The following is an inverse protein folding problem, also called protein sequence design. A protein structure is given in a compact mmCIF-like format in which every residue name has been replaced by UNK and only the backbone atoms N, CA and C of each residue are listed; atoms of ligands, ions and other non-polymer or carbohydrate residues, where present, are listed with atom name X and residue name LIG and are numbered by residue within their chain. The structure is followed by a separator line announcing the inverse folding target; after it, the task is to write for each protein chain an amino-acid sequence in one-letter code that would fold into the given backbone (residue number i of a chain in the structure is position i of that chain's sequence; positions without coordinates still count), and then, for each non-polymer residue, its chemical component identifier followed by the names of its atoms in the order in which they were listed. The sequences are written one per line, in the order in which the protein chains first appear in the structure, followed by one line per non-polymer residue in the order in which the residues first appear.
data_IF_677349582728
#
_entry.id   IF_677349582728
#
_cell.length_a   1.000
_cell.length_b   1.000
_cell.length_c   1.000
_cell.angle_alpha   90.00
_cell.angle_beta   90.00
_cell.angle_gamma   90.00
#
_symmetry.space_group_name_H-M   'P 1'
#
loop_
_entity.id
_entity.type
_entity.pdbx_description
1 polymer ?
#
# COMPACT_ATOMS: atom_id res chain seq x y z
N UNK A 1 7.42 5.82 -8.49
CA UNK A 1 8.16 6.25 -7.32
C UNK A 1 8.05 7.93 -7.96
N UNK A 2 7.86 9.16 -7.74
CA UNK A 2 8.27 10.59 -7.98
C UNK A 2 8.95 10.88 -7.11
N UNK A 3 10.56 10.88 -7.33
CA UNK A 3 11.55 11.49 -6.65
C UNK A 3 11.89 12.66 -7.01
N UNK A 4 11.86 14.00 -6.17
CA UNK A 4 11.74 15.64 -6.47
C UNK A 4 13.21 15.46 -6.97
N UNK A 5 13.73 16.49 -7.67
CA UNK A 5 15.17 16.75 -8.01
C UNK A 5 15.97 17.84 -6.74
N UNK A 6 14.85 18.61 -6.02
CA UNK A 6 15.43 19.11 -4.39
C UNK A 6 14.57 18.33 -3.44
N UNK A 7 15.13 17.05 -3.18
CA UNK A 7 14.21 15.81 -2.39
C UNK A 7 14.65 16.43 -0.78
N UNK A 8 15.43 16.85 -0.82
CA UNK A 8 15.86 17.39 0.74
C UNK A 8 14.78 18.80 1.07
N UNK A 9 15.12 19.78 0.12
CA UNK A 9 14.06 20.48 0.02
C UNK A 9 12.56 20.65 0.20
N UNK A 10 12.08 19.67 -0.94
CA UNK A 10 10.72 19.25 -1.15
C UNK A 10 10.49 18.62 0.39
N UNK A 11 10.87 17.62 0.87
CA UNK A 11 10.49 16.77 1.86
C UNK A 11 10.22 17.79 3.02
N UNK A 12 11.63 18.90 3.51
CA UNK A 12 11.17 19.87 4.17
C UNK A 12 10.05 20.70 4.61
N UNK A 13 9.89 20.80 2.97
CA UNK A 13 8.47 21.34 2.48
C UNK A 13 7.17 20.88 3.18
N UNK A 14 7.34 19.58 2.43
CA UNK A 14 5.99 18.01 2.79
C UNK A 14 6.18 18.49 3.95
N UNK A 15 6.90 18.42 5.27
CA UNK A 15 6.63 18.36 6.44
C UNK A 15 5.93 19.78 7.29
N UNK A 16 6.36 20.99 6.50
CA UNK A 16 5.62 22.18 7.12
C UNK A 16 4.43 22.52 6.23
N UNK A 17 3.92 22.23 5.28
CA UNK A 17 2.60 22.37 4.46
C UNK A 17 2.57 21.34 3.50
N UNK A 18 2.17 20.07 3.72
CA UNK A 18 2.05 19.21 3.13
C UNK A 18 1.25 19.33 1.99
N UNK A 19 -0.08 20.20 1.77
CA UNK A 19 -0.98 20.42 1.18
C UNK A 19 -0.49 21.53 -0.16
N UNK A 20 -0.01 22.36 0.18
CA UNK A 20 0.43 23.58 -0.70
C UNK A 20 1.36 21.98 -1.73
N UNK A 21 2.38 21.52 -1.30
CA UNK A 21 2.99 20.20 -2.25
C UNK A 21 2.14 19.32 -2.94
N UNK A 22 0.94 19.19 -2.32
CA UNK A 22 0.25 18.26 -3.02
C UNK A 22 -0.35 19.02 -4.35
N UNK A 23 -0.97 20.30 -3.72
CA UNK A 23 -1.83 20.83 -4.83
C UNK A 23 -0.61 21.52 -6.28
N UNK A 24 0.77 21.43 -5.81
CA UNK A 24 1.61 21.48 -6.87
C UNK A 24 1.84 20.16 -7.74
N UNK A 25 1.78 18.66 -6.86
CA UNK A 25 2.12 17.71 -7.63
C UNK A 25 0.86 17.52 -8.28
N UNK A 26 -0.54 17.70 -8.19
CA UNK A 26 -1.58 17.68 -8.97
C UNK A 26 -1.61 18.44 -9.75
N UNK A 27 -1.07 19.50 -9.99
CA UNK A 27 -1.42 20.31 -10.96
C UNK A 27 0.23 20.19 -11.71
N UNK A 28 1.07 19.47 -11.51
CA UNK A 28 2.21 19.18 -12.65
C UNK A 28 2.29 17.81 -13.07
N UNK A 29 1.32 16.82 -12.53
CA UNK A 29 0.47 15.67 -12.88
C UNK A 29 0.64 15.38 -14.48
N UNK A 30 -0.31 16.24 -15.57
CA UNK A 30 -0.51 15.93 -16.93
C UNK A 30 0.88 16.45 -17.50
N UNK A 31 1.76 17.09 -16.73
CA UNK A 31 3.12 17.72 -17.80
C UNK A 31 3.98 16.72 -17.68
N UNK A 32 3.85 15.51 -16.91
CA UNK A 32 5.09 14.42 -16.61
C UNK A 32 5.30 13.68 -18.02
N UNK A 33 6.53 13.48 -18.67
CA UNK A 33 6.78 12.64 -19.65
C UNK A 33 7.61 11.84 -18.70
N UNK A 34 7.54 10.65 -18.53
CA UNK A 34 8.63 9.53 -18.07
C UNK A 34 9.42 9.12 -19.16
N UNK A 35 10.80 9.23 -18.52
CA UNK A 35 12.18 8.82 -19.42
C UNK A 35 11.66 6.61 -19.59
N UNK A 36 11.56 6.21 -20.66
CA UNK A 36 11.08 4.91 -20.60
C UNK A 36 12.38 3.91 -20.35
N UNK A 37 13.53 3.87 -20.70
CA UNK A 37 14.53 3.46 -20.11
C UNK A 37 14.66 3.51 -19.18
N UNK A 38 14.74 4.52 -18.29
CA UNK A 38 14.86 4.86 -16.65
C UNK A 38 13.45 3.78 -15.80
N UNK A 39 12.55 4.13 -16.51
CA UNK A 39 11.54 3.49 -15.88
C UNK A 39 11.53 1.65 -16.08
N UNK A 40 12.25 1.28 -17.17
CA UNK A 40 12.48 -0.14 -17.34
C UNK A 40 13.71 -0.84 -16.20
N UNK A 41 14.89 0.34 -16.04
CA UNK A 41 15.37 0.25 -15.27
C UNK A 41 14.81 0.10 -13.95
N UNK A 42 14.63 1.20 -13.29
CA UNK A 42 13.70 1.46 -11.88
C UNK A 42 12.77 0.33 -12.02
N UNK A 43 12.17 -0.47 -12.76
CA UNK A 43 11.49 -1.41 -12.50
C UNK A 43 12.18 -3.08 -12.06
N UNK A 44 13.24 -3.28 -12.86
CA UNK A 44 13.78 -3.88 -12.80
C UNK A 44 14.93 -4.80 -11.39
N UNK A 45 14.92 -3.42 -10.98
CA UNK A 45 15.49 -3.28 -9.70
C UNK A 45 14.37 -3.18 -8.83
N UNK A 46 13.42 -2.76 -8.98
CA UNK A 46 11.89 -2.76 -7.92
C UNK A 46 11.82 -3.78 -6.56
N UNK A 47 12.00 -4.79 -7.26
CA UNK A 47 12.21 -5.87 -6.38
C UNK A 47 13.36 -5.74 -5.02
N UNK A 48 14.40 -5.55 -5.33
CA UNK A 48 15.27 -4.60 -4.42
C UNK A 48 15.08 -3.94 -3.25
N UNK A 49 14.43 -3.05 -4.21
CA UNK A 49 13.68 -2.01 -2.85
C UNK A 49 12.53 -2.27 -1.80
N UNK A 50 11.78 -3.24 -2.42
CA UNK A 50 11.15 -3.74 -1.40
C UNK A 50 11.37 -4.93 -0.45
N UNK A 51 12.31 -5.55 -0.78
CA UNK A 51 12.97 -6.49 -0.23
C UNK A 51 13.94 -5.78 0.48
N UNK A 52 14.54 -5.00 0.52
CA UNK A 52 15.83 -4.32 1.58
C UNK A 52 15.45 -3.67 2.69
N UNK A 53 14.08 -3.42 2.98
CA UNK A 53 13.83 -3.46 4.76
C UNK A 53 13.60 -4.78 4.99
N UNK A 54 13.05 -5.81 4.84
CA UNK A 54 13.22 -6.87 5.24
C UNK A 54 14.27 -7.79 5.47
N UNK A 55 15.21 -7.55 4.46
CA UNK A 55 16.63 -8.13 4.62
C UNK A 55 17.46 -7.14 5.93
N UNK A 56 17.20 -5.94 5.56
CA UNK A 56 18.21 -5.17 6.55
C UNK A 56 17.58 -5.81 7.92
N UNK A 57 16.38 -6.28 8.07
CA UNK A 57 15.83 -6.31 9.59
C UNK A 57 16.60 -7.65 9.71
N UNK A 58 16.78 -8.93 8.99
CA UNK A 58 16.73 -10.43 9.22
C UNK A 58 18.12 -10.05 9.33
N UNK A 59 19.26 -9.52 8.46
CA UNK A 59 20.47 -9.91 8.62
C UNK A 59 21.00 -8.75 9.59
N UNK A 60 20.46 -7.70 10.34
CA UNK A 60 20.88 -6.69 10.61
C UNK A 60 22.44 -6.97 11.86
N UNK A 61 22.25 -8.30 12.43
CA UNK A 61 22.96 -8.68 13.13
C UNK A 61 24.49 -8.99 12.47
N UNK A 62 24.54 -9.49 10.85
CA UNK A 62 25.82 -9.62 10.29
C UNK A 62 26.25 -8.15 9.31
N UNK A 63 25.62 -7.16 9.54
CA UNK A 63 25.56 -6.60 8.70
C UNK A 63 26.66 -5.41 9.44
N UNK A 64 27.71 -4.77 8.71
CA UNK A 64 28.54 -3.70 9.09
C UNK A 64 27.67 -2.26 9.50
N UNK A 65 28.07 -1.39 9.94
CA UNK A 65 27.59 0.06 10.97
C UNK A 65 27.31 0.82 9.20
N UNK A 66 28.24 0.51 8.20
CA UNK A 66 28.21 2.02 6.75
C UNK A 66 26.95 1.07 6.02
N UNK A 67 27.09 -0.45 6.10
CA UNK A 67 25.95 -1.12 5.38
C UNK A 67 23.87 -0.91 6.34
N UNK A 68 24.42 -0.75 7.07
CA UNK A 68 22.85 -0.61 7.98
C UNK A 68 22.67 0.66 7.66
N UNK A 69 23.99 1.83 7.65
CA UNK A 69 23.40 3.38 7.41
C UNK A 69 22.77 3.75 6.08
N UNK A 70 23.62 2.68 5.01
CA UNK A 70 23.21 3.24 3.78
C UNK A 70 21.98 2.35 3.46
N UNK A 71 21.84 0.98 3.88
CA UNK A 71 20.62 0.16 3.85
C UNK A 71 19.19 1.29 4.51
N UNK A 72 19.38 1.89 5.86
CA UNK A 72 18.28 2.46 6.15
C UNK A 72 18.25 3.59 5.31
N UNK A 73 19.15 4.47 5.16
CA UNK A 73 18.99 5.83 3.91
C UNK A 73 18.30 5.47 2.59
N UNK A 74 18.82 4.26 1.83
CA UNK A 74 17.87 3.95 0.87
C UNK A 74 16.37 3.55 1.13
N UNK A 75 16.32 2.70 2.24
CA UNK A 75 14.87 2.53 2.55
C UNK A 75 13.93 3.49 2.98
N UNK A 76 14.71 5.17 3.67
CA UNK A 76 13.83 5.57 3.64
C UNK A 76 13.84 7.21 2.32
N UNK A 77 14.64 6.90 1.97
CA UNK A 77 14.06 8.06 0.21
C UNK A 77 12.45 7.30 -0.48
N UNK A 78 12.04 6.41 -0.23
CA UNK A 78 10.62 6.13 -0.49
C UNK A 78 9.64 7.24 0.16
N UNK A 79 10.14 7.31 1.70
CA UNK A 79 9.26 8.05 2.35
C UNK A 79 9.64 9.33 2.05
N UNK A 80 10.48 9.94 1.58
CA UNK A 80 11.17 11.41 1.94
C UNK A 80 10.17 11.62 0.29
N UNK A 81 10.54 10.93 -0.61
CA UNK A 81 9.81 11.29 -1.44
C UNK A 81 8.13 11.20 -1.39
N UNK A 82 7.21 10.43 -0.57
CA UNK A 82 6.01 10.61 -0.01
C UNK A 82 6.03 12.05 0.01
N UNK A 83 6.22 12.28 1.55
CA UNK A 83 6.01 13.73 1.74
C UNK A 83 6.36 14.89 1.17
N UNK A 84 7.36 14.63 0.46
CA UNK A 84 7.64 15.67 -0.38
C UNK A 84 6.91 15.98 -1.85
N UNK A 85 5.37 14.82 -2.00
CA UNK A 85 4.05 15.05 -2.77
C UNK A 85 2.95 15.23 -1.95
N UNK A 86 3.15 15.39 -0.25
CA UNK A 86 2.08 15.37 0.56
C UNK A 86 1.16 14.35 0.20
N UNK A 87 1.74 12.94 0.50
CA UNK A 87 1.28 11.83 0.04
C UNK A 87 1.07 11.05 1.74
N UNK A 88 0.59 10.27 2.14
CA UNK A 88 0.63 9.54 3.28
C UNK A 88 1.26 7.98 3.20
N UNK A 89 0.99 7.58 1.92
CA UNK A 89 0.57 5.99 1.64
C UNK A 89 2.30 5.30 1.90
N UNK A 90 3.01 5.79 1.54
CA UNK A 90 4.48 5.20 1.78
C UNK A 90 4.74 5.39 3.31
N UNK A 91 4.51 6.31 3.88
CA UNK A 91 4.53 6.46 5.09
C UNK A 91 4.10 4.99 5.62
N UNK A 92 2.93 4.58 5.66
CA UNK A 92 2.36 3.64 6.32
C UNK A 92 2.77 2.68 5.55
N UNK A 93 2.94 2.48 4.66
CA UNK A 93 3.95 0.77 3.91
C UNK A 93 4.89 0.50 4.74
N UNK A 94 5.35 1.71 4.78
CA UNK A 94 7.34 1.78 5.45
C UNK A 94 7.09 1.21 6.87
N UNK A 95 6.51 1.66 7.84
CA UNK A 95 5.70 1.43 8.88
C UNK A 95 5.28 0.05 9.19
N UNK A 96 4.62 -0.23 8.06
CA UNK A 96 3.67 -1.77 8.27
C UNK A 96 5.30 -2.49 7.98
N UNK A 97 5.88 -2.40 7.10
CA UNK A 97 7.06 -3.23 6.16
C UNK A 97 8.02 -3.26 7.41
N UNK A 98 8.59 -2.25 8.18
CA UNK A 98 9.63 -2.44 9.20
C UNK A 98 9.06 -3.06 10.34
N UNK A 99 8.05 -3.00 10.89
CA UNK A 99 7.08 -3.57 11.89
C UNK A 99 6.50 -5.16 11.38
N UNK A 100 6.60 -5.52 10.34
CA UNK A 100 5.99 -6.85 10.07
C UNK A 100 7.02 -7.51 10.43
N UNK A 101 8.29 -7.31 9.29
CA UNK A 101 9.40 -7.90 8.78
C UNK A 101 10.22 -8.27 10.94
N UNK A 102 10.35 -6.89 11.61
CA UNK A 102 10.71 -7.48 12.78
C UNK A 102 9.91 -8.43 13.72
N UNK A 103 8.24 -8.09 13.38
CA UNK A 103 7.58 -9.46 14.19
C UNK A 103 7.87 -11.09 13.18
N UNK A 104 7.69 -10.52 12.56
CA UNK A 104 8.35 -12.13 11.63
C UNK A 104 9.62 -12.78 12.34
N UNK A 105 10.63 -11.87 12.36
CA UNK A 105 12.16 -12.13 12.77
C UNK A 105 11.80 -12.72 13.95
N UNK A 106 11.13 -12.00 14.92
CA UNK A 106 11.01 -12.44 16.22
C UNK A 106 9.84 -13.66 16.56
N UNK A 107 9.10 -14.44 16.04
CA UNK A 107 8.28 -15.33 15.56
C UNK A 107 9.38 -16.69 14.91
N UNK A 108 10.26 -15.91 14.19
CA UNK A 108 10.90 -17.46 13.79
C UNK A 108 12.33 -17.84 15.07
N UNK A 109 12.22 -16.62 15.88
CA UNK A 109 13.29 -17.09 17.00
C UNK A 109 12.36 -17.84 18.46
N UNK A 110 13.40 -18.77 18.79
CA UNK A 110 13.27 -19.25 20.57
C UNK A 110 12.48 -18.33 21.36
N UNK A 111 12.11 -18.66 21.88
CA UNK A 111 11.55 -17.33 22.94
C UNK A 111 12.43 -16.88 23.84
N UNK A 112 13.19 -17.38 24.76
CA UNK A 112 14.21 -16.83 25.54
C UNK A 112 15.09 -15.66 24.68
N UNK A 113 15.56 -15.89 23.16
CA UNK A 113 16.46 -15.09 22.75
C UNK A 113 15.73 -13.59 21.98
N UNK A 114 14.47 -13.24 22.48
CA UNK A 114 13.69 -12.54 21.75
C UNK A 114 14.44 -10.66 22.48
N UNK A 115 14.03 -10.97 23.79
CA UNK A 115 15.06 -9.76 24.14
C UNK A 115 16.31 -9.62 23.42
N UNK A 116 17.31 -10.15 23.90
CA UNK A 116 18.34 -10.02 23.30
C UNK A 116 18.50 -9.70 21.51
N UNK A 117 17.32 -10.13 20.60
CA UNK A 117 16.99 -9.83 19.18
C UNK A 117 16.50 -8.34 19.04
N UNK A 118 15.86 -8.21 20.06
CA UNK A 118 15.44 -6.57 19.82
C UNK A 118 16.15 -5.48 20.21
N UNK A 119 16.87 -6.01 21.55
CA UNK A 119 18.06 -5.18 22.08
C UNK A 119 18.88 -4.49 21.07
N UNK A 120 19.66 -5.63 20.02
CA UNK A 120 20.25 -6.35 19.34
C UNK A 120 19.87 -4.88 17.83
N UNK A 121 18.56 -4.58 17.65
CA UNK A 121 17.83 -4.03 16.79
C UNK A 121 17.01 -2.84 17.10
N UNK A 122 17.46 -1.98 18.01
CA UNK A 122 17.13 -0.99 19.19
C UNK A 122 16.85 0.32 18.03
N UNK A 123 17.70 0.26 16.98
CA UNK A 123 17.93 1.34 16.07
C UNK A 123 16.20 1.23 15.17
N UNK A 124 16.25 -0.23 14.54
CA UNK A 124 15.15 -0.45 13.92
C UNK A 124 13.57 0.18 15.15
N UNK A 125 13.25 -0.95 16.31
CA UNK A 125 12.50 -0.55 17.08
C UNK A 125 12.10 1.15 17.07
N UNK A 126 13.60 2.13 17.29
CA UNK A 126 12.68 3.29 17.32
C UNK A 126 12.48 4.19 16.26
N UNK A 127 12.97 3.45 15.37
CA UNK A 127 12.05 3.83 13.87
C UNK A 127 11.22 3.37 13.91
N UNK A 128 10.58 2.44 14.13
CA UNK A 128 9.10 2.01 14.46
C UNK A 128 8.66 2.81 15.32
N UNK A 129 9.14 3.23 16.39
CA UNK A 129 8.35 3.90 17.66
C UNK A 129 8.17 5.35 16.71
N UNK A 130 9.04 6.24 16.29
CA UNK A 130 9.26 7.38 15.77
C UNK A 130 7.89 7.11 14.45
N UNK A 131 7.71 6.26 13.93
CA UNK A 131 6.72 6.24 12.34
C UNK A 131 5.45 5.86 13.55
N UNK A 132 5.70 5.25 14.43
CA UNK A 132 3.99 5.21 15.07
C UNK A 132 3.74 6.58 15.67
N UNK A 133 4.27 7.21 16.16
CA UNK A 133 3.77 9.02 16.41
C UNK A 133 4.03 9.83 15.74
N UNK A 134 4.86 9.76 14.42
CA UNK A 134 4.36 10.77 13.63
C UNK A 134 3.36 10.35 13.04
N UNK A 135 2.62 9.27 12.44
CA UNK A 135 1.68 8.89 11.61
C UNK A 135 0.38 9.54 11.93
N UNK A 136 -0.16 9.59 12.80
CA UNK A 136 -1.28 10.03 13.45
C UNK A 136 -1.20 11.84 13.06
N UNK A 137 0.04 11.89 13.60
CA UNK A 137 0.01 13.53 13.53
C UNK A 137 0.03 14.32 12.16
N UNK A 138 0.90 13.57 11.05
CA UNK A 138 1.13 13.99 9.60
C UNK A 138 -0.38 13.53 9.08
N UNK A 139 -0.65 12.24 9.31
CA UNK A 139 -1.94 11.99 8.49
C UNK A 139 -3.14 13.17 8.90
N UNK A 140 -3.67 13.34 10.27
CA UNK A 140 -4.48 14.47 10.64
C UNK A 140 -4.12 15.88 9.62
N UNK A 141 -2.72 16.00 10.37
CA UNK A 141 -2.30 17.15 9.42
C UNK A 141 -2.46 17.26 7.60
N UNK A 142 -1.77 16.52 7.13
CA UNK A 142 -2.55 16.62 5.75
C UNK A 142 -3.55 15.89 5.40
N UNK A 143 -4.95 15.32 6.15
CA UNK A 143 -6.27 15.49 5.48
C UNK A 143 -6.70 16.69 6.18
N UNK A 144 -6.49 17.34 7.23
CA UNK A 144 -7.61 18.71 7.91
C UNK A 144 -7.02 19.75 6.63
N UNK A 145 -6.25 20.30 6.07
CA UNK A 145 -6.02 20.84 5.43
C UNK A 145 -6.59 20.71 4.04
N UNK A 146 -6.83 19.19 3.75
CA UNK A 146 -7.62 19.25 2.26
C UNK A 146 -9.12 19.49 1.82
N UNK A 147 -9.71 20.06 3.03
CA UNK A 147 -11.14 20.53 3.18
C UNK A 147 -12.02 19.58 3.10
N UNK A 148 -11.81 17.86 2.95
CA UNK A 148 -12.78 17.27 3.49
C UNK A 148 -13.78 18.05 4.25
N UNK A 149 -14.50 18.58 4.09
CA UNK A 149 -15.90 19.12 4.94
C UNK A 149 -16.67 17.97 4.94
N UNK A 150 -16.84 17.53 6.27
CA UNK A 150 -17.50 16.02 6.38
C UNK A 150 -18.87 16.18 5.71
N UNK A 151 -19.56 17.36 5.51
CA UNK A 151 -20.85 17.35 4.42
C UNK A 151 -20.11 16.60 2.98
N UNK A 152 -18.85 17.25 2.18
CA UNK A 152 -18.46 16.29 1.13
C UNK A 152 -18.45 15.16 1.26
N UNK A 153 -18.00 14.46 2.10
CA UNK A 153 -18.41 12.70 2.33
C UNK A 153 -20.14 12.40 1.98
N UNK A 154 -20.67 13.31 2.77
CA UNK A 154 -22.19 12.50 2.03
C UNK A 154 -22.95 13.49 1.38
N UNK A 155 -22.16 14.25 0.78
CA UNK A 155 -22.40 14.52 -0.88
C UNK A 155 -22.09 14.08 -1.94
N UNK A 156 -20.84 13.24 -1.84
CA UNK A 156 -20.04 12.17 -2.59
C UNK A 156 -21.14 11.11 -2.82
N UNK A 157 -21.81 10.29 -2.05
CA UNK A 157 -23.05 9.06 -2.36
C UNK A 157 -24.04 9.75 -3.28
N UNK A 158 -24.82 9.58 -4.05
CA UNK A 158 -25.73 10.29 -5.11
C UNK A 158 -26.99 10.06 -4.16
N UNK A 159 -27.17 8.93 -3.27
CA UNK A 159 -28.53 8.19 -2.64
C UNK A 159 -28.35 8.41 -1.62
N UNK A 160 -27.08 9.44 -0.65
CA UNK A 160 -27.03 9.72 0.52
C UNK A 160 -26.70 8.70 1.47
N UNK A 161 -26.37 7.51 0.94
CA UNK A 161 -25.66 6.69 1.95
C UNK A 161 -25.12 6.32 2.60
N UNK A 162 -24.18 7.47 2.57
CA UNK A 162 -23.01 8.26 3.77
C UNK A 162 -23.93 9.20 4.98
N UNK A 163 -23.69 8.52 6.02
CA UNK A 163 -24.25 9.83 7.01
C UNK A 163 -22.98 9.81 8.16
N UNK A 164 -23.13 10.86 8.87
CA UNK A 164 -22.06 11.15 9.54
C UNK A 164 -23.06 11.71 10.59
N UNK A 165 -23.80 10.77 11.57
CA UNK A 165 -24.40 11.13 12.38
C UNK A 165 -24.53 12.31 13.37
N UNK A 166 -22.94 12.36 13.80
CA UNK A 166 -22.40 12.77 15.00
C UNK A 166 -22.15 15.31 14.78
N UNK A 167 -22.27 15.37 13.81
CA UNK A 167 -21.50 16.48 13.17
C UNK A 167 -23.21 17.79 13.36
N UNK A 168 -24.06 17.12 13.57
CA UNK A 168 -25.35 18.28 13.73
C UNK A 168 -25.77 18.09 15.51
N UNK A 169 -24.52 17.87 15.98
CA UNK A 169 -25.80 18.42 17.36
C UNK A 169 -25.21 19.83 18.22
N UNK A 170 -25.17 20.67 18.26
CA UNK A 170 -25.80 22.18 19.19
C UNK A 170 -25.34 21.51 21.01
N UNK A 171 -25.45 19.96 20.81
CA UNK A 171 -25.12 19.95 22.30
C UNK A 171 -23.82 19.42 22.77
N UNK A 172 -23.43 20.70 23.70
CA UNK A 172 -21.88 20.21 23.93
C UNK A 172 -22.13 19.50 25.29
N UNK A 173 -22.49 18.31 24.96
CA UNK A 173 -22.41 17.21 26.02
C UNK A 173 -22.26 15.75 25.40
N UNK A 174 -21.46 15.91 23.88
CA UNK A 174 -20.62 14.54 23.62
C UNK A 174 -19.39 14.66 24.05
N UNK A 175 -19.28 13.12 25.11
CA UNK A 175 -18.12 12.77 25.41
C UNK A 175 -16.75 12.76 25.09
N UNK A 176 -16.97 12.76 23.56
CA UNK A 176 -15.62 12.93 22.51
C UNK A 176 -15.30 13.86 22.06
N UNK A 177 -13.43 14.50 22.31
CA UNK A 177 -12.83 15.50 21.72
C UNK A 177 -13.28 15.71 20.19
N UNK A 178 -13.66 16.88 19.51
CA UNK A 178 -13.94 17.04 18.28
C UNK A 178 -12.70 16.49 17.30
N UNK A 179 -11.80 16.71 17.90
CA UNK A 179 -9.97 16.21 16.86
C UNK A 179 -10.40 15.03 17.05
N UNK A 180 -10.82 13.97 18.00
CA UNK A 180 -10.79 12.29 17.67
C UNK A 180 -11.95 12.10 16.81
N UNK A 181 -13.66 12.63 17.36
CA UNK A 181 -14.04 12.59 16.38
C UNK A 181 -14.07 12.56 14.85
N UNK A 182 -12.93 13.88 14.16
CA UNK A 182 -12.70 13.99 12.91
C UNK A 182 -11.17 12.83 12.57
N UNK A 183 -10.91 12.21 13.75
CA UNK A 183 -9.75 11.49 13.12
C UNK A 183 -10.57 10.09 12.88
N UNK A 184 -11.37 9.79 13.71
CA UNK A 184 -12.13 8.27 13.73
C UNK A 184 -13.03 8.26 12.52
N UNK A 185 -14.06 9.62 11.75
CA UNK A 185 -14.63 9.70 11.04
C UNK A 185 -13.32 9.40 9.78
N UNK A 186 -12.21 10.18 9.08
CA UNK A 186 -11.02 10.33 8.55
C UNK A 186 -10.70 8.73 8.32
N UNK A 187 -10.65 7.62 9.83
CA UNK A 187 -10.30 6.49 9.31
C UNK A 187 -11.14 5.98 9.28
N UNK A 188 -12.42 5.54 9.46
CA UNK A 188 -13.15 4.78 9.10
C UNK A 188 -14.10 5.16 7.45
N UNK A 189 -13.66 5.69 7.02
CA UNK A 189 -14.03 6.43 5.46
C UNK A 189 -12.92 5.55 4.81
N UNK A 190 -11.99 6.09 5.47
CA UNK A 190 -10.38 5.24 4.30
C UNK A 190 -10.68 3.74 4.48
N UNK A 191 -11.36 3.48 5.28
CA UNK A 191 -11.39 1.81 5.88
C UNK A 191 -12.38 1.42 4.65
N UNK A 192 -13.90 1.91 4.79
CA UNK A 192 -14.92 1.59 3.87
C UNK A 192 -15.09 2.29 2.81
N UNK A 193 -14.96 3.30 2.79
CA UNK A 193 -14.97 3.97 1.02
C UNK A 193 -15.50 3.20 -0.36
N UNK A 194 -14.30 2.14 -0.23
CA UNK A 194 -14.03 0.87 -1.47
C UNK A 194 -15.10 0.09 -1.56
N UNK A 195 -16.01 -0.39 -0.21
CA UNK A 195 -16.83 -1.21 0.06
C UNK A 195 -17.70 -0.20 -0.84
N UNK A 196 -18.28 0.97 -0.83
CA UNK A 196 -19.15 1.28 -1.38
C UNK A 196 -18.84 1.41 -2.88
N UNK A 197 -18.47 1.72 -3.51
CA UNK A 197 -18.22 1.54 -4.87
C UNK A 197 -18.00 0.29 -5.09
N UNK A 198 -17.85 -0.90 -4.36
CA UNK A 198 -17.90 -2.23 -4.66
C UNK A 198 -19.37 -2.73 -4.63
N UNK A 199 -20.30 -2.57 -3.24
CA UNK A 199 -21.55 -2.61 -3.59
C UNK A 199 -22.68 -1.77 -4.87
N UNK A 200 -22.06 -0.68 -5.38
CA UNK A 200 -22.56 0.15 -6.74
C UNK A 200 -22.45 -0.88 -7.91
N UNK A 201 -20.82 -1.68 -7.59
CA UNK A 201 -20.83 -2.66 -8.82
C UNK A 201 -20.98 -3.91 -8.98
N UNK A 202 -21.52 -4.29 -7.13
CA UNK A 202 -22.49 -5.58 -7.65
C UNK A 202 -23.48 -5.65 -8.53
N UNK A 203 -23.97 -4.83 -8.81
CA UNK A 203 -25.35 -4.23 -10.07
C UNK A 203 -24.85 -4.16 -11.39
N UNK A 204 -23.40 -4.21 -11.55
CA UNK A 204 -23.37 -3.72 -13.10
C UNK A 204 -23.31 -5.05 -13.54
N UNK A 205 -23.34 -5.59 -14.77
CA UNK A 205 -23.07 -6.36 -15.91
C UNK A 205 -21.37 -6.84 -15.70
N UNK A 206 -20.79 -7.82 -15.49
CA UNK A 206 -19.35 -8.18 -15.96
C UNK A 206 -19.02 -8.26 -17.66
N UNK A 207 -17.98 -7.60 -17.47
CA UNK A 207 -17.46 -7.67 -19.02
C UNK A 207 -15.63 -7.87 -18.63
N UNK A 208 -15.08 -8.85 -19.30
CA UNK A 208 -13.94 -8.66 -18.87
C UNK A 208 -12.98 -8.11 -19.38
N UNK A 209 -11.82 -7.63 -19.00
CA UNK A 209 -10.87 -7.29 -19.33
C UNK A 209 -9.59 -8.39 -19.84
N UNK A 210 -10.29 -9.43 -19.81
CA UNK A 210 -9.20 -10.43 -19.81
C UNK A 210 -7.68 -10.61 -19.22
N UNK A 211 -7.97 -10.30 -17.72
CA UNK A 211 -6.77 -10.38 -17.18
C UNK A 211 -5.77 -9.40 -16.80
N UNK A 212 -6.17 -7.83 -17.04
CA UNK A 212 -5.60 -7.13 -17.16
C UNK A 212 -6.16 -5.75 -15.82
N UNK A 213 -7.60 -6.24 -15.95
CA UNK A 213 -8.38 -4.62 -15.05
C UNK A 213 -8.12 -4.84 -13.77
N UNK A 214 -7.28 -5.59 -13.29
CA UNK A 214 -7.20 -5.76 -12.04
C UNK A 214 -6.01 -4.41 -11.41
N UNK A 215 -5.32 -4.03 -12.42
CA UNK A 215 -4.59 -3.18 -12.31
C UNK A 215 -4.51 -2.15 -13.50
N UNK A 216 -4.62 -0.45 -12.93
CA UNK A 216 -4.45 0.78 -13.84
C UNK A 216 -3.64 0.58 -14.47
N UNK A 217 -2.19 0.00 -13.74
CA UNK A 217 -0.85 0.11 -14.62
C UNK A 217 -1.13 -0.85 -15.85
N UNK A 218 -1.71 -1.88 -15.29
CA UNK A 218 -1.36 -2.64 -16.50
C UNK A 218 -2.29 -2.66 -17.53
N UNK A 219 -3.67 -1.80 -17.51
CA UNK A 219 -4.37 -1.50 -18.36
C UNK A 219 -3.52 -0.10 -19.41
N UNK A 220 -2.93 0.76 -18.45
CA UNK A 220 -2.34 1.85 -19.24
C UNK A 220 -1.10 1.01 -20.14
N UNK A 221 -0.64 0.29 -19.82
CA UNK A 221 0.68 -0.26 -20.53
C UNK A 221 0.02 -0.86 -21.60
N UNK A 222 -0.92 -1.63 -21.62
CA UNK A 222 -1.72 -2.61 -22.83
C UNK A 222 -2.30 -1.20 -23.58
N UNK A 223 -3.23 -0.48 -23.26
CA UNK A 223 -3.42 0.53 -24.00
C UNK A 223 -2.27 1.00 -25.02
N UNK A 224 -1.46 1.66 -24.33
CA UNK A 224 -0.01 1.73 -24.61
C UNK A 224 0.47 1.02 -25.94
N UNK A 225 0.51 -0.42 -25.50
CA UNK A 225 1.56 -1.29 -26.29
C UNK A 225 0.52 -1.85 -27.71
N UNK A 226 -1.02 -1.73 -27.12
CA UNK A 226 -1.74 -2.53 -28.40
C UNK A 226 -3.19 -1.87 -28.64
N UNK A 227 -2.86 -0.15 -28.54
CA UNK A 227 -3.78 0.83 -28.36
C UNK A 227 -5.14 0.19 -28.48
N UNK A 228 -5.96 -0.39 -27.50
CA UNK A 228 -7.20 -0.91 -27.17
C UNK A 228 -7.27 -0.10 -25.54
N UNK A 229 -8.33 0.51 -25.73
CA UNK A 229 -8.72 0.66 -24.18
C UNK A 229 -9.50 -0.13 -23.47
N UNK A 230 -9.29 -0.52 -22.68
CA UNK A 230 -10.44 -1.54 -22.11
C UNK A 230 -11.01 -0.89 -20.98
N UNK A 231 -10.59 0.10 -20.58
CA UNK A 231 -11.10 1.19 -19.05
C UNK A 231 -12.44 0.82 -18.88
N UNK A 232 -13.53 0.96 -20.40
CA UNK A 232 -15.02 0.78 -19.83
C UNK A 232 -15.55 -0.18 -19.95
N UNK A 233 -14.52 -1.37 -19.68
CA UNK A 233 -15.15 -2.52 -19.27
C UNK A 233 -15.16 -2.73 -17.37
N UNK A 234 -14.33 -1.70 -17.35
CA UNK A 234 -13.91 -1.84 -15.57
C UNK A 234 -15.25 -1.42 -14.92
N UNK A 235 -15.58 -2.12 -14.11
CA UNK A 235 -16.39 -2.14 -12.98
C UNK A 235 -16.16 -0.23 -12.34
N UNK A 236 -14.83 0.20 -12.19
CA UNK A 236 -14.74 1.35 -11.78
C UNK A 236 -15.12 2.21 -13.05
N UNK A 237 -15.30 1.82 -14.35
CA UNK A 237 -16.05 3.14 -15.26
C UNK A 237 -17.45 2.85 -15.32
N UNK A 238 -17.99 1.76 -15.04
CA UNK A 238 -19.11 1.82 -15.36
C UNK A 238 -20.07 2.44 -13.70
N UNK A 239 -19.56 2.25 -13.00
CA UNK A 239 -20.04 3.15 -11.57
C UNK A 239 -19.74 4.70 -11.38
N UNK A 240 -18.61 5.21 -12.30
CA UNK A 240 -17.85 6.02 -12.67
C UNK A 240 -18.97 7.43 -11.85
N UNK A 241 -20.21 7.59 -12.65
CA UNK A 241 -20.69 8.52 -12.77
C UNK A 241 -21.68 8.23 -10.96
N UNK A 242 -21.50 7.63 -10.29
CA UNK A 242 -21.92 7.44 -9.39
C UNK A 242 -21.00 7.67 -8.03
N UNK A 243 -20.19 7.19 -8.16
CA UNK A 243 -18.47 6.97 -7.48
C UNK A 243 -17.05 7.10 -8.60
N UNK A 244 -16.84 8.46 -8.34
CA UNK A 244 -15.73 8.98 -9.29
C UNK A 244 -14.41 8.16 -8.81
N UNK A 245 -13.91 7.20 -10.33
CA UNK A 245 -13.25 6.29 -10.33
C UNK A 245 -11.10 7.26 -9.72
N UNK A 246 -11.61 8.36 -10.32
CA UNK A 246 -10.10 9.26 -9.94
C UNK A 246 -9.73 9.94 -8.69
N UNK A 247 -10.94 10.08 -7.90
CA UNK A 247 -11.22 10.92 -6.65
C UNK A 247 -11.34 9.40 -5.55
N UNK A 248 -11.98 8.72 -5.90
CA UNK A 248 -12.54 8.02 -4.90
C UNK A 248 -11.82 6.62 -5.02
N UNK A 249 -11.72 6.24 -3.65
CA UNK A 249 -11.26 4.47 -3.97
C UNK A 249 -12.22 3.01 -4.12
N UNK A 250 -11.95 2.37 -4.92
CA UNK A 250 -12.42 1.34 -4.92
C UNK A 250 -11.59 -0.01 -4.79
N UNK A 251 -12.53 -1.26 -4.06
CA UNK A 251 -11.79 -1.73 -3.27
C UNK A 251 -11.09 -2.97 -3.89
N UNK A 252 -9.93 -3.41 -3.82
CA UNK A 252 -9.12 -4.67 -4.42
C UNK A 252 -10.07 -5.62 -4.65
N UNK A 253 -11.62 -5.81 -4.36
CA UNK A 253 -12.15 -6.53 -4.75
C UNK A 253 -12.82 -6.14 -6.03
N UNK A 254 -13.59 -5.41 -6.22
CA UNK A 254 -13.83 -4.68 -7.42
C UNK A 254 -12.92 -4.65 -8.76
N UNK A 255 -11.85 -4.26 -8.18
CA UNK A 255 -10.39 -4.46 -9.49
C UNK A 255 -10.21 -5.99 -9.98
N UNK A 256 -10.12 -6.25 -9.01
CA UNK A 256 -9.61 -8.50 -9.20
C UNK A 256 -10.91 -8.93 -10.09
N UNK A 257 -12.48 -8.55 -9.70
CA UNK A 257 -13.61 -8.53 -10.46
C UNK A 257 -13.36 -8.19 -11.57
N UNK A 258 -13.12 -7.53 -12.48
CA UNK A 258 -12.49 -6.96 -13.48
C UNK A 258 -12.32 -7.87 -14.32
N UNK A 259 -11.34 -8.80 -14.25
CA UNK A 259 -10.71 -9.82 -14.79
C UNK A 259 -11.82 -11.35 -14.72
N UNK A 260 -12.22 -11.63 -13.51
CA UNK A 260 -13.19 -13.25 -13.53
C UNK A 260 -14.32 -13.07 -12.58
N UNK A 261 -15.30 -11.49 -12.59
CA UNK A 261 -16.53 -11.12 -12.44
C UNK A 261 -16.18 -11.40 -10.37
N UNK A 262 -17.16 -11.47 -10.04
CA UNK A 262 -18.12 -11.30 -8.67
C UNK A 262 -17.74 -13.07 -7.80
N UNK A 263 -17.79 -13.85 -8.91
CA UNK A 263 -17.84 -15.04 -8.21
C UNK A 263 -16.19 -15.40 -8.83
N UNK A 264 -16.20 -15.38 -9.96
CA UNK A 264 -14.24 -15.83 -9.89
C UNK A 264 -13.49 -15.33 -8.65
N UNK A 265 -13.86 -13.88 -8.53
CA UNK A 265 -13.10 -13.38 -7.18
C UNK A 265 -13.45 -14.20 -6.13
N UNK A 266 -14.59 -14.72 -5.24
CA UNK A 266 -13.83 -15.66 -4.35
C UNK A 266 -13.35 -16.86 -4.50
N UNK A 267 -12.92 -17.40 -5.77
CA UNK A 267 -11.83 -18.49 -6.09
C UNK A 267 -10.50 -17.71 -6.39
N UNK A 268 -10.54 -16.72 -6.40
CA UNK A 268 -8.97 -15.38 -6.46
C UNK A 268 -8.77 -15.61 -4.64
N UNK A 269 -9.69 -14.89 -4.01
CA UNK A 269 -9.58 -14.96 -2.68
C UNK A 269 -9.33 -16.06 -1.60
N UNK A 270 -9.55 -17.60 -2.49
CA UNK A 270 -9.27 -18.69 -1.70
C UNK A 270 -8.06 -19.13 -2.19
N UNK A 271 -7.53 -18.72 -3.48
CA UNK A 271 -5.87 -18.86 -3.82
C UNK A 271 -5.03 -17.80 -3.02
N UNK A 272 -5.14 -16.81 -3.01
CA UNK A 272 -4.75 -15.74 -1.78
C UNK A 272 -4.70 -15.99 -0.72
N UNK A 273 -5.59 -17.00 0.12
CA UNK A 273 -5.79 -17.11 1.46
C UNK A 273 -4.62 -18.57 1.57
N UNK A 274 -4.89 -19.62 0.29
CA UNK A 274 -3.88 -20.45 0.30
C UNK A 274 -2.05 -20.22 0.15
N UNK A 275 -2.17 -19.19 -0.36
CA UNK A 275 -0.66 -18.71 -0.60
C UNK A 275 -0.16 -17.99 0.03
N UNK A 276 -1.03 -17.44 1.21
CA UNK A 276 -0.64 -16.52 2.15
C UNK A 276 -0.24 -17.98 3.64
N UNK A 277 -0.99 -18.92 3.51
CA UNK A 277 -0.63 -19.58 4.64
C UNK A 277 0.22 -20.40 4.14
N UNK A 278 0.69 -20.50 3.33
CA UNK A 278 1.71 -21.55 2.43
C UNK A 278 2.90 -20.74 2.71
N UNK A 279 3.31 -19.46 2.57
CA UNK A 279 4.42 -18.49 2.50
C UNK A 279 4.34 -18.22 4.21
N UNK A 280 3.64 -18.04 4.72
CA UNK A 280 3.58 -17.74 6.32
C UNK A 280 4.27 -18.90 7.10
N UNK A 281 3.99 -20.32 7.06
CA UNK A 281 4.41 -21.47 6.96
C UNK A 281 5.93 -21.38 6.59
N UNK A 282 6.12 -21.25 5.42
CA UNK A 282 7.85 -21.21 4.75
C UNK A 282 8.31 -20.21 5.40
N UNK A 283 8.27 -19.53 5.61
CA UNK A 283 8.82 -18.02 6.39
C UNK A 283 9.04 -18.53 8.19
N UNK A 284 7.97 -18.74 8.53
CA UNK A 284 8.15 -19.08 9.75
C UNK A 284 9.01 -20.78 10.44
N UNK A 285 8.31 -21.70 10.13
CA UNK A 285 9.10 -23.01 9.96
C UNK A 285 10.17 -23.26 9.34
N UNK A 286 10.07 -23.39 8.11
CA UNK A 286 11.16 -23.51 7.09
C UNK A 286 12.53 -22.34 7.30
N UNK A 287 12.33 -21.32 7.91
CA UNK A 287 13.29 -20.20 8.09
C UNK A 287 13.41 -19.52 6.21
N UNK A 288 12.39 -19.32 5.57
CA UNK A 288 13.05 -19.35 4.12
C UNK A 288 12.78 -18.19 3.67
N UNK A 289 13.80 -17.40 3.83
CA UNK A 289 14.23 -15.73 3.52
C UNK A 289 13.35 -14.75 2.21
N UNK A 290 13.33 -15.84 1.35
CA UNK A 290 12.63 -15.04 0.09
C UNK A 290 10.54 -15.30 0.59
N UNK A 291 10.47 -15.93 1.57
CA UNK A 291 9.23 -15.94 2.22
C UNK A 291 8.72 -15.01 3.08
N UNK A 292 9.97 -15.36 3.98
CA UNK A 292 10.15 -13.98 5.02
C UNK A 292 10.26 -12.35 4.47
N UNK A 293 10.45 -12.08 3.00
CA UNK A 293 10.53 -10.91 2.70
C UNK A 293 9.39 -10.76 1.51
N UNK A 294 8.61 -11.50 0.92
CA UNK A 294 7.48 -12.00 0.65
C UNK A 294 6.55 -11.37 1.38
N UNK A 295 6.04 -11.80 2.80
CA UNK A 295 4.75 -11.60 3.63
C UNK A 295 4.79 -10.47 3.90
N UNK A 296 5.75 -9.16 4.07
CA UNK A 296 5.24 -7.61 4.24
C UNK A 296 4.20 -7.33 2.89
N UNK A 297 4.80 -7.99 1.79
CA UNK A 297 4.02 -7.51 0.60
C UNK A 297 2.41 -8.05 0.36
N UNK A 298 2.12 -9.49 0.95
CA UNK A 298 0.82 -9.83 1.33
C UNK A 298 0.60 -9.01 2.33
N UNK A 299 0.54 -8.89 3.34
CA UNK A 299 0.29 -7.96 4.36
C UNK A 299 -0.48 -7.24 3.99
N UNK A 300 0.54 -6.39 3.31
CA UNK A 300 -0.04 -4.55 2.77
C UNK A 300 -1.37 -4.96 1.56
N UNK A 301 -0.86 -6.17 1.19
CA UNK A 301 -2.65 -6.18 -0.07
C UNK A 301 -3.69 -6.21 0.93
N UNK A 302 -3.32 -7.38 2.29
CA UNK A 302 -4.60 -7.31 3.05
C UNK A 302 -5.12 -6.39 3.62
N UNK A 303 -4.26 -5.21 3.80
CA UNK A 303 -4.52 -4.42 4.77
C UNK A 303 -5.44 -3.12 3.87
N UNK A 304 -4.99 -3.46 2.38
CA UNK A 304 -5.18 -2.37 1.72
C UNK A 304 -6.56 -3.15 0.57
N UNK A 305 -7.19 -3.95 0.85
CA UNK A 305 -8.31 -4.96 0.27
C UNK A 305 -9.77 -3.88 0.37
N UNK A 306 -9.49 -2.93 1.54
CA UNK A 306 -11.12 -2.29 1.74
C UNK A 306 -10.76 -1.32 0.48
N UNK A 307 -9.63 -0.33 0.45
CA UNK A 307 -9.40 0.64 -0.11
C UNK A 307 -9.13 0.39 -1.80
N UNK A 308 -7.99 -0.67 -1.82
CA UNK A 308 -7.77 -0.50 -3.45
C UNK A 308 -6.53 -1.03 -3.47
N UNK A 309 -6.15 -1.71 -4.83
CA UNK A 309 -4.97 -2.57 -5.26
C UNK A 309 -3.69 -2.25 -4.90
N UNK A 310 -3.00 -2.08 -3.85
CA UNK A 310 -2.15 -1.37 -3.60
C UNK A 310 -0.67 -2.46 -4.53
N UNK A 311 -1.06 -3.53 -4.29
CA UNK A 311 0.51 -4.29 -4.96
C UNK A 311 0.17 -4.14 -6.20
N UNK A 312 -0.77 -4.41 -7.03
CA UNK A 312 -0.84 -4.48 -8.65
C UNK A 312 -1.09 -3.22 -9.35
N UNK A 313 -1.50 -2.26 -8.49
CA UNK A 313 -1.74 -0.93 -9.43
C UNK A 313 -0.02 -0.01 -9.28
N UNK A 314 0.55 -0.56 -8.38
CA UNK A 314 1.90 -0.06 -8.69
C UNK A 314 3.06 -0.71 -9.53
N UNK A 315 3.37 -0.91 -10.46
CA UNK A 315 4.98 -1.11 -11.10
C UNK A 315 6.04 -2.18 -10.16
N UNK A 316 5.96 -1.04 -9.04
CA UNK A 316 7.25 -1.75 -8.13
C UNK A 316 6.97 -1.96 -7.47
N UNK A 317 5.63 -2.77 -6.78
CA UNK A 317 5.05 -3.52 -5.97
C UNK A 317 4.56 -4.61 -6.92
N UNK A 318 4.29 -4.56 -8.37
CA UNK A 318 3.75 -5.40 -8.07
C UNK A 318 4.76 -6.75 -8.80
N UNK A 319 5.95 -6.02 -9.44
CA UNK A 319 6.86 -6.46 -9.48
C UNK A 319 8.04 -7.20 -8.73
N UNK A 320 8.40 -6.43 -8.00
CA UNK A 320 8.46 -7.15 -6.26
C UNK A 320 7.41 -8.34 -6.04
N UNK A 321 6.33 -8.45 -6.17
CA UNK A 321 5.06 -9.23 -6.04
C UNK A 321 5.99 -10.66 -6.69
N UNK A 322 5.61 -10.67 -7.68
CA UNK A 322 5.94 -11.60 -8.86
C UNK A 322 7.17 -12.36 -8.64
N UNK A 323 8.51 -11.57 -8.81
CA UNK A 323 9.91 -11.86 -8.74
C UNK A 323 10.07 -12.80 -7.46
N UNK A 324 9.38 -12.23 -6.24
CA UNK A 324 9.62 -12.74 -4.89
C UNK A 324 8.58 -14.19 -4.35
N UNK A 325 7.43 -14.15 -5.22
CA UNK A 325 6.71 -15.11 -5.44
C UNK A 325 7.47 -16.19 -6.16
N UNK A 326 7.96 -15.95 -7.15
CA UNK A 326 8.86 -16.94 -8.36
C UNK A 326 9.62 -17.30 -7.62
N UNK A 327 10.60 -16.75 -7.19
CA UNK A 327 12.09 -16.83 -6.22
C UNK A 327 11.48 -17.92 -5.12
N UNK A 328 10.37 -18.06 -4.88
CA UNK A 328 10.04 -18.53 -3.41
C UNK A 328 10.18 -20.27 -4.02
N UNK A 329 8.84 -20.02 -5.13
CA UNK A 329 8.14 -21.36 -5.88
C UNK A 329 9.59 -22.12 -6.27
N UNK A 330 10.28 -21.50 -6.62
CA UNK A 330 11.76 -21.87 -6.81
C UNK A 330 12.70 -22.40 -5.68
N UNK A 331 12.77 -21.65 -4.73
CA UNK A 331 13.28 -22.04 -3.42
C UNK A 331 13.00 -23.73 -3.08
N UNK A 332 11.60 -23.75 -3.25
CA UNK A 332 10.32 -24.83 -2.60
C UNK A 332 10.79 -26.12 -3.47
N UNK A 333 11.07 -25.82 -4.76
CA UNK A 333 11.42 -27.19 -5.54
C UNK A 333 13.23 -27.79 -5.30
N UNK A 334 14.41 -26.68 -5.06
CA UNK A 334 15.50 -26.92 -4.14
C UNK A 334 15.67 -27.65 -3.37
N UNK A 335 14.60 -27.36 -1.96
CA UNK A 335 14.62 -27.71 -1.31
C UNK A 335 13.72 -28.97 -1.14
N UNK A 336 12.98 -29.82 -1.92
CA UNK A 336 12.66 -30.93 -2.02
C UNK A 336 13.77 -32.07 -2.55
N UNK A 337 14.80 -31.60 -3.13
CA UNK A 337 15.56 -32.72 -3.73
C UNK A 337 16.91 -33.21 -2.59
N UNK A 338 17.19 -31.95 -1.39
CA UNK A 338 17.70 -32.42 -0.77
C UNK A 338 17.70 -33.96 -0.24
N UNK A 339 16.24 -33.65 -0.01
CA UNK A 339 15.72 -34.47 1.09
C UNK A 339 15.03 -36.06 0.82
N UNK A 340 14.95 -36.36 -0.91
CA UNK A 340 15.20 -37.52 -1.55
C UNK A 340 16.41 -37.59 -2.03
#
# INVERSE_FOLDING_TARGET
SYIPYNLFLDFYYGIISPDAVRDKFLNSFDSYQSNKVVTIFYSSIAFIKFSLIPILVFLWNRLNTIQKAIGLFISLIPFMGTVSIGTNKLILDTLVIFSLSLFIHLLSIKKGNRFKELSQRKTILILIISFTLFFPFYFNKSMSERNSNFQYMETVSKENAIKIPFYSSSNKSDIVSPKIMEFYIKVSTYLTQGYYGMSLALDEKFDSTYGIGHSYFLLDQFKYFFNIDLIERTYQFKVHDEWDRLVQWHSFYSQVANDVGFYGLIFIMFILGYLLSSIYISAIRDNNIIAKTLLPLFAIMFIYMPANNQIFNFMETMFSFWVLLFLWLLSKRFEKREVC
#
